data_IF_220030199039
#
_entry.id   IF_220030199039
#
_cell.length_a   1.000
_cell.length_b   1.000
_cell.length_c   1.000
_cell.angle_alpha   90.00
_cell.angle_beta   90.00
_cell.angle_gamma   90.00
#
_symmetry.space_group_name_H-M   'P 1'
#
loop_
_entity.id
_entity.type
_entity.pdbx_description
1 polymer ?
#
# COMPACT_ATOMS: atom_id res chain seq x y z
N UNK A 1 5.81 14.99 -62.16
CA UNK A 1 6.89 14.64 -61.08
C UNK A 1 7.24 15.45 -60.41
N UNK A 2 7.06 15.68 -59.10
CA UNK A 2 7.36 16.81 -58.23
C UNK A 2 8.58 15.76 -57.44
N UNK A 3 9.55 16.45 -57.89
CA UNK A 3 11.06 15.95 -56.88
C UNK A 3 10.70 16.32 -55.46
N UNK A 4 10.08 15.71 -54.13
CA UNK A 4 10.83 15.98 -53.20
C UNK A 4 11.52 16.39 -52.58
N UNK A 5 12.19 17.83 -52.22
CA UNK A 5 12.92 18.54 -51.72
C UNK A 5 13.26 18.10 -50.37
N UNK A 6 15.06 16.71 -50.60
CA UNK A 6 15.31 16.62 -49.57
C UNK A 6 15.59 17.54 -48.81
N UNK A 7 14.92 17.72 -47.23
CA UNK A 7 15.45 18.66 -46.63
C UNK A 7 16.88 18.09 -45.56
N UNK A 8 17.36 19.00 -45.87
CA UNK A 8 18.87 19.46 -45.33
C UNK A 8 18.84 18.89 -43.94
N UNK A 9 19.57 18.23 -44.41
CA UNK A 9 20.09 17.64 -42.43
C UNK A 9 20.06 18.60 -41.55
N UNK A 10 19.98 18.77 -40.54
CA UNK A 10 20.14 20.35 -39.45
C UNK A 10 21.62 19.60 -38.99
N UNK A 11 22.23 20.68 -38.58
CA UNK A 11 23.63 20.62 -37.98
C UNK A 11 23.10 20.18 -36.53
N UNK A 12 24.63 19.57 -35.72
CA UNK A 12 24.33 19.48 -34.61
C UNK A 12 23.75 20.66 -33.28
N UNK A 13 24.47 22.31 -34.07
CA UNK A 13 23.46 23.05 -32.95
C UNK A 13 22.40 23.06 -33.19
N UNK A 14 21.76 23.01 -34.45
CA UNK A 14 20.73 23.08 -34.88
C UNK A 14 19.55 22.13 -34.55
N UNK A 15 20.31 20.85 -34.14
CA UNK A 15 19.44 19.93 -33.52
C UNK A 15 19.31 19.84 -31.98
N UNK A 16 20.47 20.47 -31.00
CA UNK A 16 20.91 20.77 -29.93
C UNK A 16 19.40 22.27 -29.99
N UNK A 17 19.71 22.84 -30.35
CA UNK A 17 18.40 24.02 -30.57
C UNK A 17 16.86 23.74 -30.52
N UNK A 18 16.40 22.89 -31.25
CA UNK A 18 15.46 22.21 -31.76
C UNK A 18 15.24 21.40 -30.48
N UNK A 19 16.11 21.19 -29.46
CA UNK A 19 15.48 19.91 -28.98
C UNK A 19 15.05 20.59 -26.96
N UNK A 20 15.40 21.81 -26.68
CA UNK A 20 15.66 22.57 -25.95
C UNK A 20 14.14 23.23 -26.10
N UNK A 21 13.48 23.44 -24.90
CA UNK A 21 12.32 23.90 -24.27
C UNK A 21 12.70 25.59 -23.38
N UNK A 22 12.81 26.41 -24.57
CA UNK A 22 12.39 28.08 -24.91
C UNK A 22 12.32 28.69 -23.44
N UNK A 23 13.13 29.45 -22.70
CA UNK A 23 13.13 29.41 -21.10
C UNK A 23 11.41 30.39 -21.07
N UNK A 24 10.78 31.08 -22.08
CA UNK A 24 9.27 31.72 -21.44
C UNK A 24 8.19 30.54 -21.42
N UNK A 25 8.38 29.20 -21.81
CA UNK A 25 8.04 27.98 -21.59
C UNK A 25 8.67 27.04 -20.82
N UNK A 26 9.36 27.26 -20.03
CA UNK A 26 9.78 26.25 -18.95
C UNK A 26 8.44 26.34 -17.82
N UNK A 27 7.85 25.47 -17.06
CA UNK A 27 7.13 25.20 -16.30
C UNK A 27 7.85 25.40 -15.06
N UNK A 28 8.84 25.90 -14.55
CA UNK A 28 9.59 26.46 -13.20
C UNK A 28 11.08 26.54 -13.42
N UNK A 29 11.81 27.50 -12.31
CA UNK A 29 13.26 27.78 -12.71
C UNK A 29 13.91 26.16 -12.75
N UNK A 30 14.92 25.97 -13.13
CA UNK A 30 16.41 24.87 -12.98
C UNK A 30 17.04 25.72 -12.54
N UNK A 31 18.14 24.72 -12.11
CA UNK A 31 19.22 24.98 -11.72
C UNK A 31 19.87 25.21 -12.56
N UNK A 32 20.75 26.41 -13.06
CA UNK A 32 21.92 27.03 -14.17
C UNK A 32 22.17 26.58 -15.21
N UNK A 33 22.87 25.19 -14.56
CA UNK A 33 23.74 23.63 -15.15
C UNK A 33 22.50 22.61 -16.17
N UNK A 34 20.81 22.99 -15.53
CA UNK A 34 20.30 21.87 -16.08
C UNK A 34 19.37 22.85 -17.42
N UNK A 35 18.38 22.05 -18.03
CA UNK A 35 17.83 22.66 -18.98
C UNK A 35 16.31 21.31 -19.17
N UNK A 36 15.84 22.66 -19.73
CA UNK A 36 14.49 21.59 -20.01
C UNK A 36 14.64 21.18 -21.35
N UNK A 37 13.87 19.65 -21.78
CA UNK A 37 13.97 19.38 -23.05
C UNK A 37 12.48 18.69 -23.46
N UNK A 38 11.93 17.54 -23.96
CA UNK A 38 10.81 16.48 -23.86
C UNK A 38 11.29 15.69 -24.03
N UNK A 39 10.35 14.35 -23.71
CA UNK A 39 10.66 12.93 -23.57
C UNK A 39 11.13 12.53 -24.85
N UNK A 40 10.98 13.10 -26.28
CA UNK A 40 11.50 11.99 -27.09
C UNK A 40 13.16 12.47 -27.42
N UNK A 41 13.92 12.99 -26.83
CA UNK A 41 14.92 13.82 -27.16
C UNK A 41 15.52 13.12 -25.95
N UNK A 42 14.92 12.60 -24.91
CA UNK A 42 15.75 11.37 -23.59
C UNK A 42 15.09 10.18 -23.45
N UNK A 43 14.59 9.58 -24.13
CA UNK A 43 13.95 8.10 -24.66
C UNK A 43 13.42 8.03 -25.65
N UNK A 44 13.44 6.59 -26.10
CA UNK A 44 12.78 6.03 -27.09
C UNK A 44 11.26 5.42 -26.38
N UNK A 45 10.37 6.07 -27.02
CA UNK A 45 8.57 5.04 -26.40
C UNK A 45 8.57 4.39 -27.61
N UNK A 46 7.62 3.25 -26.44
CA UNK A 46 7.42 2.09 -27.23
C UNK A 46 6.10 1.84 -26.84
N UNK A 47 4.97 2.41 -27.61
CA UNK A 47 3.47 1.68 -27.24
C UNK A 47 3.53 0.41 -27.18
N UNK A 48 2.71 -0.49 -26.28
CA UNK A 48 2.55 -2.16 -26.18
C UNK A 48 1.73 -2.18 -27.02
N UNK A 49 1.29 -3.54 -27.52
CA UNK A 49 0.53 -4.61 -27.91
C UNK A 49 0.48 -5.83 -27.15
N UNK A 50 -1.77 -6.36 -27.68
CA UNK A 50 -1.94 -7.24 -27.20
C UNK A 50 -1.88 -8.54 -28.65
N UNK A 51 -1.06 -9.72 -28.22
CA UNK A 51 -1.31 -10.51 -29.46
C UNK A 51 -2.73 -10.97 -29.57
N UNK A 52 -2.63 -11.75 -30.51
CA UNK A 52 -4.42 -11.98 -30.64
C UNK A 52 -4.97 -12.55 -29.70
N UNK A 53 -6.29 -12.66 -29.13
CA UNK A 53 -5.91 -13.56 -27.85
C UNK A 53 -6.79 -14.86 -28.29
N UNK A 54 -7.23 -14.52 -29.14
CA UNK A 54 -8.38 -15.99 -29.78
C UNK A 54 -6.98 -17.34 -30.39
N UNK A 55 -5.75 -16.53 -30.40
CA UNK A 55 -4.52 -17.95 -30.70
C UNK A 55 -3.93 -18.11 -29.30
N UNK A 56 -3.94 -19.34 -28.75
CA UNK A 56 -3.73 -19.81 -27.49
C UNK A 56 -2.53 -20.00 -27.60
N UNK A 57 -1.55 -20.19 -28.59
CA UNK A 57 -0.38 -20.62 -28.94
C UNK A 57 0.84 -19.45 -28.57
N UNK A 58 0.06 -18.14 -28.36
CA UNK A 58 1.12 -16.95 -27.85
C UNK A 58 0.69 -16.67 -26.57
N UNK A 59 0.33 -17.23 -25.79
CA UNK A 59 0.45 -17.50 -24.48
C UNK A 59 1.12 -18.48 -23.58
N UNK A 60 1.28 -18.75 -22.08
CA UNK A 60 1.19 -19.45 -21.65
C UNK A 60 3.16 -19.98 -21.30
N UNK A 61 3.97 -19.34 -21.71
CA UNK A 61 5.14 -19.56 -22.10
C UNK A 61 5.67 -18.43 -21.13
N UNK A 62 7.40 -18.31 -20.88
CA UNK A 62 8.08 -18.02 -19.82
C UNK A 62 8.49 -16.06 -20.00
N UNK A 63 7.50 -15.58 -21.11
CA UNK A 63 8.23 -14.05 -21.15
C UNK A 63 7.34 -13.32 -21.15
N UNK A 64 8.00 -12.33 -20.13
CA UNK A 64 6.72 -11.41 -19.15
C UNK A 64 5.77 -10.55 -20.05
N UNK A 65 4.63 -10.60 -20.17
CA UNK A 65 3.68 -9.63 -20.44
C UNK A 65 3.16 -8.82 -19.22
N UNK A 66 3.68 -6.95 -19.34
CA UNK A 66 3.13 -6.62 -18.67
C UNK A 66 1.66 -6.02 -19.03
N UNK A 67 0.64 -6.01 -17.71
CA UNK A 67 -0.54 -4.78 -17.57
C UNK A 67 -0.38 -3.94 -16.64
N UNK A 68 -1.36 -2.93 -16.45
CA UNK A 68 -1.50 -1.88 -15.59
C UNK A 68 -1.11 -2.02 -14.49
N UNK A 69 -1.70 -3.70 -14.17
CA UNK A 69 -1.69 -3.96 -12.80
C UNK A 69 -0.49 -4.55 -11.91
N UNK A 70 0.35 -5.06 -13.30
CA UNK A 70 1.60 -5.62 -12.88
C UNK A 70 3.10 -4.37 -12.31
N UNK A 71 1.94 -3.14 -13.04
CA UNK A 71 2.96 -2.00 -12.65
C UNK A 71 2.77 -1.35 -11.43
N UNK A 72 1.82 -2.00 -10.32
CA UNK A 72 1.33 -1.57 -8.70
C UNK A 72 3.23 -2.33 -7.93
N UNK A 73 3.86 -2.71 -8.34
CA UNK A 73 5.44 -3.43 -7.88
C UNK A 73 6.10 -1.81 -7.88
N UNK A 74 5.55 -1.13 -8.50
CA UNK A 74 6.17 0.35 -8.66
C UNK A 74 7.85 0.27 -9.45
N UNK A 75 8.67 0.36 -8.39
CA UNK A 75 10.72 0.40 -8.77
C UNK A 75 11.05 -1.21 -8.99
N UNK A 76 10.32 -1.89 -8.87
CA UNK A 76 10.80 -2.99 -9.09
C UNK A 76 9.51 -4.39 -9.94
N UNK A 77 9.46 -4.14 -10.81
CA UNK A 77 8.71 -4.66 -11.79
C UNK A 77 9.43 -6.14 -12.65
N UNK A 78 9.34 -7.17 -12.13
CA UNK A 78 10.42 -8.16 -12.45
C UNK A 78 9.73 -9.25 -12.80
N UNK A 79 7.83 -9.44 -12.52
CA UNK A 79 6.58 -10.63 -12.82
C UNK A 79 5.41 -10.02 -13.01
N UNK A 80 5.11 -10.84 -14.02
CA UNK A 80 4.15 -10.67 -14.90
C UNK A 80 3.00 -11.23 -14.31
N UNK A 81 1.65 -10.83 -14.06
CA UNK A 81 0.21 -11.62 -14.45
C UNK A 81 0.22 -12.35 -15.42
N UNK A 82 0.95 -12.39 -16.66
CA UNK A 82 0.90 -12.99 -17.88
C UNK A 82 1.79 -13.18 -18.42
N UNK A 83 1.98 -14.19 -19.19
CA UNK A 83 3.52 -14.39 -20.12
C UNK A 83 3.15 -15.72 -21.09
N UNK A 84 3.96 -14.55 -22.44
CA UNK A 84 3.92 -15.12 -24.07
C UNK A 84 4.83 -16.41 -23.89
N UNK A 85 4.39 -17.22 -24.64
CA UNK A 85 5.57 -18.35 -25.49
C UNK A 85 6.46 -17.57 -26.24
N UNK A 86 7.34 -18.46 -27.05
CA UNK A 86 8.37 -17.89 -28.04
C UNK A 86 7.30 -17.13 -29.41
N UNK A 87 6.30 -17.31 -30.10
CA UNK A 87 5.77 -17.22 -30.90
C UNK A 87 5.14 -15.82 -30.41
N UNK A 88 4.26 -15.59 -29.29
CA UNK A 88 3.46 -14.35 -28.58
C UNK A 88 4.98 -13.44 -28.43
N UNK A 89 6.15 -13.73 -28.14
CA UNK A 89 7.26 -13.08 -28.11
C UNK A 89 7.56 -12.50 -29.75
N UNK A 90 7.85 -13.20 -30.72
CA UNK A 90 7.91 -12.93 -31.77
C UNK A 90 6.80 -12.00 -32.35
N UNK A 91 6.09 -11.97 -32.16
CA UNK A 91 4.89 -10.78 -32.79
C UNK A 91 4.68 -9.71 -31.52
N UNK A 92 5.46 -9.95 -30.52
CA UNK A 92 5.26 -8.52 -30.01
C UNK A 92 6.21 -7.34 -29.65
N UNK A 93 5.74 -6.55 -29.40
CA UNK A 93 7.07 -4.83 -28.93
C UNK A 93 7.97 -5.44 -27.89
N UNK A 94 9.15 -5.94 -28.13
CA UNK A 94 10.08 -6.27 -26.99
C UNK A 94 10.57 -4.95 -26.17
N UNK A 95 10.57 -4.86 -24.89
CA UNK A 95 10.54 -3.66 -24.30
C UNK A 95 11.75 -3.84 -23.12
N UNK A 96 13.21 -3.38 -23.35
CA UNK A 96 14.48 -4.20 -22.88
C UNK A 96 14.08 -3.93 -21.16
N UNK A 97 14.48 -4.40 -20.06
CA UNK A 97 14.92 -4.23 -19.11
C UNK A 97 15.31 -2.49 -18.53
N UNK A 98 15.20 -2.04 -17.37
CA UNK A 98 15.39 -0.69 -17.24
C UNK A 98 14.60 0.59 -17.54
N UNK A 99 13.51 -0.09 -19.03
CA UNK A 99 12.66 0.83 -19.69
C UNK A 99 11.45 1.22 -18.14
N UNK A 100 11.21 2.93 -18.02
CA UNK A 100 10.20 2.86 -17.54
C UNK A 100 8.56 2.29 -18.14
N UNK A 101 8.00 1.82 -18.06
CA UNK A 101 6.43 1.50 -18.70
C UNK A 101 5.69 2.26 -17.16
N UNK A 102 4.54 3.32 -18.52
CA UNK A 102 3.68 4.26 -18.13
C UNK A 102 2.67 3.90 -18.92
N UNK A 103 1.53 3.78 -17.62
CA UNK A 103 -0.45 3.66 -18.34
C UNK A 103 -1.00 4.58 -18.79
N UNK A 104 -1.21 5.08 -20.18
CA UNK A 104 -1.61 5.50 -20.93
C UNK A 104 -2.72 5.77 -21.03
N UNK A 105 -3.62 4.67 -20.37
CA UNK A 105 -5.69 4.24 -21.10
C UNK A 105 -6.27 4.09 -19.40
N UNK A 106 -7.17 4.71 -18.73
CA UNK A 106 -7.39 4.78 -17.32
C UNK A 106 -6.47 5.34 -16.35
N UNK A 107 -5.63 4.65 -15.77
CA UNK A 107 -4.80 4.61 -14.61
C UNK A 107 -3.67 5.34 -15.34
N UNK A 108 -3.74 6.86 -15.85
CA UNK A 108 -3.27 7.39 -16.38
C UNK A 108 -2.13 7.98 -15.48
N UNK A 109 -0.70 7.65 -16.02
CA UNK A 109 0.50 8.36 -15.10
C UNK A 109 0.88 7.35 -14.07
N UNK A 110 0.42 6.23 -13.99
CA UNK A 110 0.96 4.91 -13.63
C UNK A 110 2.24 4.45 -13.50
N UNK A 111 3.67 4.14 -13.18
CA UNK A 111 4.40 4.02 -14.08
C UNK A 111 5.13 2.83 -12.88
N UNK A 112 5.95 1.72 -13.88
CA UNK A 112 6.99 0.53 -13.07
C UNK A 112 7.85 0.81 -13.75
N UNK A 113 9.37 0.52 -13.22
CA UNK A 113 11.02 0.55 -13.77
C UNK A 113 10.72 -1.28 -13.96
N UNK A 114 11.17 -1.43 -14.75
CA UNK A 114 11.28 -2.56 -15.63
C UNK A 114 12.17 -3.11 -15.28
N UNK A 115 12.28 -4.36 -14.42
CA UNK A 115 13.88 -5.02 -13.71
C UNK A 115 14.05 -5.99 -15.23
N UNK A 116 13.24 -6.74 -15.87
CA UNK A 116 13.60 -7.90 -16.39
C UNK A 116 13.28 -6.88 -18.03
N UNK A 117 13.37 -7.78 -19.26
CA UNK A 117 12.72 -7.98 -20.82
C UNK A 117 11.48 -8.53 -20.64
N UNK A 118 10.62 -7.51 -21.52
CA UNK A 118 9.16 -7.92 -21.54
C UNK A 118 8.31 -7.90 -22.28
N UNK A 119 7.19 -7.99 -22.73
CA UNK A 119 6.27 -6.70 -23.44
C UNK A 119 5.07 -6.25 -22.59
N UNK A 120 4.28 -5.33 -23.35
CA UNK A 120 3.56 -4.73 -22.92
C UNK A 120 2.24 -4.57 -23.06
N UNK A 121 1.03 -4.49 -22.67
CA UNK A 121 -0.60 -4.32 -23.70
C UNK A 121 -0.23 -2.48 -24.26
N UNK A 122 -1.43 -2.39 -24.71
CA UNK A 122 -1.91 -1.44 -25.81
C UNK A 122 -1.92 -0.02 -25.11
N UNK A 123 -2.05 -0.30 -23.77
CA UNK A 123 -2.95 0.48 -22.29
C UNK A 123 -1.03 1.63 -21.89
N UNK A 124 0.02 0.72 -22.37
CA UNK A 124 1.03 1.45 -21.68
C UNK A 124 2.28 1.93 -23.08
N UNK A 125 2.89 2.87 -22.50
CA UNK A 125 3.72 3.49 -23.42
C UNK A 125 5.18 3.29 -22.79
N UNK A 126 6.13 2.22 -22.97
CA UNK A 126 7.40 2.19 -22.72
C UNK A 126 8.61 3.10 -22.71
N UNK A 127 9.34 4.31 -22.14
CA UNK A 127 9.99 5.06 -22.45
C UNK A 127 11.28 4.27 -21.88
N UNK A 128 11.90 3.96 -23.00
CA UNK A 128 13.43 3.48 -23.17
C UNK A 128 14.73 4.20 -22.47
N UNK A 129 15.56 4.57 -22.06
CA UNK A 129 16.41 5.91 -21.68
C UNK A 129 17.66 5.74 -22.36
N UNK A 130 17.83 6.85 -22.69
CA UNK A 130 19.13 7.05 -23.20
C UNK A 130 20.25 7.77 -22.34
N UNK A 131 20.12 7.87 -20.98
CA UNK A 131 20.85 8.22 -20.17
C UNK A 131 20.40 7.58 -18.89
N UNK A 132 20.48 7.87 -17.19
CA UNK A 132 20.14 7.20 -16.32
C UNK A 132 18.69 7.15 -16.16
N UNK A 133 18.66 5.42 -16.39
CA UNK A 133 16.88 4.88 -16.21
C UNK A 133 16.50 5.09 -14.23
N UNK A 134 17.33 5.08 -13.53
CA UNK A 134 16.63 5.18 -12.36
C UNK A 134 15.98 6.98 -12.38
N UNK A 135 16.89 7.68 -13.11
CA UNK A 135 16.79 8.95 -12.65
C UNK A 135 15.25 9.51 -13.40
N UNK A 136 15.67 9.04 -15.04
CA UNK A 136 14.20 8.87 -15.54
C UNK A 136 12.68 8.46 -14.83
N UNK A 137 12.84 7.09 -14.48
CA UNK A 137 11.61 6.22 -13.56
C UNK A 137 11.37 7.54 -12.44
N UNK A 138 12.62 7.77 -11.76
CA UNK A 138 11.63 8.77 -10.47
C UNK A 138 11.21 9.78 -10.54
N UNK A 139 11.64 10.65 -11.94
CA UNK A 139 10.93 11.84 -12.42
C UNK A 139 9.45 12.00 -12.93
N UNK A 140 8.93 10.24 -13.94
CA UNK A 140 7.86 10.00 -14.62
C UNK A 140 7.17 9.25 -13.57
N UNK A 141 7.47 8.79 -12.41
CA UNK A 141 6.74 9.17 -11.12
C UNK A 141 6.44 10.13 -10.02
N UNK A 142 6.90 11.34 -10.64
CA UNK A 142 6.24 12.68 -9.96
C UNK A 142 5.29 12.89 -10.44
N UNK A 143 4.00 13.58 -9.71
CA UNK A 143 3.06 14.08 -9.75
C UNK A 143 3.00 15.13 -11.20
N UNK A 144 4.06 15.59 -10.88
CA UNK A 144 4.41 16.69 -11.99
C UNK A 144 4.52 16.21 -14.12
N UNK A 145 4.87 14.95 -13.76
CA UNK A 145 4.72 14.49 -15.04
C UNK A 145 3.59 13.92 -15.31
N UNK A 146 2.75 12.83 -13.93
CA UNK A 146 1.61 12.59 -13.89
C UNK A 146 0.38 13.82 -14.28
N UNK A 147 0.05 14.90 -13.90
CA UNK A 147 0.27 15.64 -14.63
C UNK A 147 -0.49 16.59 -15.76
N UNK A 148 1.11 16.68 -16.76
CA UNK A 148 1.00 16.43 -17.67
C UNK A 148 0.62 15.62 -18.72
N UNK A 149 0.49 14.21 -18.63
CA UNK A 149 -0.20 13.02 -19.09
C UNK A 149 -1.44 13.64 -19.15
N UNK A 150 -2.46 13.81 -17.82
CA UNK A 150 -3.45 13.63 -17.99
C UNK A 150 -3.75 14.98 -18.51
N UNK A 151 -2.93 16.26 -18.62
CA UNK A 151 -3.59 17.34 -19.23
C UNK A 151 -3.86 17.44 -20.42
N UNK A 152 -2.87 16.64 -21.05
CA UNK A 152 -2.84 16.45 -22.81
C UNK A 152 -3.72 15.01 -23.52
N UNK A 153 -4.51 14.25 -22.40
CA UNK A 153 -5.01 13.40 -22.49
C UNK A 153 -6.64 13.93 -23.61
N UNK A 154 -6.75 13.11 -24.31
CA UNK A 154 -7.74 13.47 -25.19
C UNK A 154 -9.31 13.36 -24.03
N UNK A 155 -10.45 13.89 -24.24
CA UNK A 155 -11.44 14.23 -23.64
C UNK A 155 -12.54 12.83 -24.09
N UNK A 156 -12.03 12.02 -24.42
CA UNK A 156 -13.55 11.04 -24.75
C UNK A 156 -14.35 10.26 -23.71
N UNK A 157 -15.17 9.31 -23.73
CA UNK A 157 -15.71 8.37 -22.64
C UNK A 157 -13.95 7.47 -21.86
N UNK A 158 -13.27 7.48 -22.20
CA UNK A 158 -11.65 7.07 -21.61
C UNK A 158 -10.59 7.96 -22.00
N UNK A 159 -10.37 9.18 -21.12
CA UNK A 159 -8.86 9.56 -21.27
C UNK A 159 -7.63 8.62 -21.96
N UNK A 160 -7.27 9.18 -22.80
CA UNK A 160 -6.14 8.64 -23.65
C UNK A 160 -4.72 9.22 -24.02
N UNK A 161 -3.58 8.84 -23.65
CA UNK A 161 -2.24 9.44 -23.85
C UNK A 161 -1.69 8.55 -24.72
N UNK A 162 -1.90 9.26 -26.16
CA UNK A 162 -0.97 8.33 -27.11
C UNK A 162 0.53 8.88 -26.98
N UNK A 163 1.30 7.88 -27.79
CA UNK A 163 2.65 7.94 -27.83
C UNK A 163 3.45 9.57 -28.09
N UNK A 164 2.89 10.25 -28.64
CA UNK A 164 3.20 11.46 -29.22
C UNK A 164 3.24 12.71 -28.71
N UNK A 165 1.90 12.76 -27.54
CA UNK A 165 1.23 13.35 -26.42
C UNK A 165 2.55 12.74 -25.24
N UNK A 166 2.86 11.48 -25.07
CA UNK A 166 3.93 11.51 -24.12
C UNK A 166 5.25 12.05 -24.02
N UNK A 167 5.61 11.63 -25.53
CA UNK A 167 6.83 12.51 -25.72
C UNK A 167 7.01 13.67 -25.86
N UNK A 168 5.77 14.83 -25.74
CA UNK A 168 6.01 16.35 -25.85
C UNK A 168 6.28 16.67 -24.50
N UNK A 169 5.76 15.75 -23.52
CA UNK A 169 6.30 15.83 -22.01
C UNK A 169 7.33 16.67 -21.48
N UNK A 170 7.58 17.77 -21.04
CA UNK A 170 8.97 18.21 -20.57
C UNK A 170 9.54 17.15 -19.98
N UNK A 171 10.82 17.60 -19.82
CA UNK A 171 11.71 16.93 -19.24
C UNK A 171 12.73 17.16 -18.61
N UNK A 172 13.24 17.54 -17.08
CA UNK A 172 14.28 18.14 -16.55
C UNK A 172 15.46 17.44 -16.52
N UNK A 173 16.65 18.21 -17.54
CA UNK A 173 17.60 16.98 -18.07
C UNK A 173 18.56 17.87 -17.42
N UNK A 174 19.23 17.14 -16.40
CA UNK A 174 20.90 17.30 -15.22
C UNK A 174 21.51 16.93 -16.23
N UNK A 175 23.30 17.47 -15.77
CA UNK A 175 24.27 16.59 -15.97
C UNK A 175 24.11 15.12 -15.42
N UNK A 176 24.90 14.36 -16.28
CA UNK A 176 24.94 13.06 -16.00
C UNK A 176 25.23 12.45 -14.60
N UNK A 177 26.57 13.04 -13.95
CA UNK A 177 26.78 13.00 -12.75
C UNK A 177 26.08 13.46 -11.67
N UNK A 178 25.11 14.47 -11.91
CA UNK A 178 24.23 15.04 -11.44
C UNK A 178 22.43 13.99 -11.11
N UNK A 179 22.35 13.37 -12.03
CA UNK A 179 21.25 12.40 -12.35
C UNK A 179 21.72 11.29 -11.22
N UNK A 180 23.29 11.07 -11.24
CA UNK A 180 23.38 9.61 -10.58
C UNK A 180 23.46 10.26 -8.89
N UNK A 181 23.89 11.64 -8.45
CA UNK A 181 23.84 11.92 -6.86
C UNK A 181 22.23 11.97 -7.06
N UNK A 182 21.46 12.67 -7.51
CA UNK A 182 19.98 12.60 -7.31
C UNK A 182 19.53 10.80 -7.04
N UNK A 183 19.65 10.08 -7.90
CA UNK A 183 19.87 8.51 -7.72
C UNK A 183 19.55 8.15 -6.62
N UNK A 184 21.27 8.55 -6.25
CA UNK A 184 21.86 7.51 -5.26
C UNK A 184 21.19 8.35 -3.44
N UNK A 185 20.84 9.70 -3.52
CA UNK A 185 20.38 10.17 -2.69
C UNK A 185 18.69 9.90 -2.76
N UNK A 186 18.27 9.83 -3.32
CA UNK A 186 16.57 9.10 -3.24
C UNK A 186 16.48 7.70 -2.98
N UNK A 187 17.78 6.36 -3.42
CA UNK A 187 17.89 5.36 -2.92
C UNK A 187 18.47 5.06 -1.33
N UNK A 188 18.91 5.98 -0.75
CA UNK A 188 19.69 6.43 0.17
C UNK A 188 18.52 6.24 1.49
N UNK A 189 17.29 7.65 0.93
CA UNK A 189 16.69 7.98 1.56
C UNK A 189 15.12 6.98 1.63
N UNK A 190 15.38 5.99 0.72
CA UNK A 190 14.12 5.18 0.32
C UNK A 190 14.34 3.56 1.43
N UNK A 191 15.49 3.31 1.05
CA UNK A 191 16.18 2.44 2.09
C UNK A 191 15.96 2.39 3.85
N UNK A 192 16.37 3.41 4.10
CA UNK A 192 15.79 4.36 5.65
C UNK A 192 14.82 4.27 5.86
N UNK A 193 13.66 4.73 4.79
CA UNK A 193 12.04 4.57 4.97
C UNK A 193 11.56 3.12 5.59
N UNK A 194 12.23 1.78 4.59
CA UNK A 194 11.89 0.49 4.47
C UNK A 194 12.59 0.03 5.65
N UNK A 195 13.46 -0.15 6.24
CA UNK A 195 14.56 -0.06 7.50
C UNK A 195 13.24 0.56 8.86
N UNK A 196 12.59 1.22 8.43
CA UNK A 196 11.90 2.53 9.90
C UNK A 196 10.33 1.25 9.44
N UNK A 197 10.60 1.32 8.08
CA UNK A 197 8.87 0.29 8.12
C UNK A 197 9.05 -0.90 8.66
N UNK A 198 9.96 -1.46 8.48
CA UNK A 198 10.32 -3.10 9.05
C UNK A 198 10.44 -3.02 10.45
N UNK A 199 11.41 -2.01 10.90
CA UNK A 199 11.28 -1.75 12.72
C UNK A 199 10.10 -2.11 13.65
N UNK A 200 9.05 -0.68 12.95
CA UNK A 200 7.91 -0.74 13.29
C UNK A 200 7.15 -1.58 13.33
N UNK A 201 7.23 -2.33 12.18
CA UNK A 201 6.55 -3.60 12.36
C UNK A 201 6.63 -4.51 13.19
N UNK A 202 7.84 -4.75 13.39
CA UNK A 202 8.47 -5.97 14.56
C UNK A 202 7.53 -5.59 15.97
N UNK A 203 7.73 -3.88 16.28
CA UNK A 203 7.43 -3.46 17.42
C UNK A 203 6.04 -4.14 17.61
N UNK A 204 5.07 -3.44 16.35
CA UNK A 204 3.84 -4.13 16.26
C UNK A 204 3.27 -5.59 16.50
N UNK A 205 4.53 -6.60 15.93
CA UNK A 205 4.24 -8.15 16.05
C UNK A 205 4.87 -8.15 17.16
N UNK A 206 5.41 -7.46 18.04
CA UNK A 206 5.60 -8.10 19.36
C UNK A 206 5.25 -7.37 20.43
N UNK A 207 3.51 -6.84 20.25
CA UNK A 207 2.64 -6.68 21.33
C UNK A 207 2.29 -7.87 22.35
N UNK A 208 1.56 -8.86 21.36
CA UNK A 208 1.17 -9.88 21.80
C UNK A 208 1.59 -10.47 22.85
N UNK A 209 3.45 -10.73 22.68
CA UNK A 209 4.08 -11.68 23.67
C UNK A 209 4.76 -10.73 24.63
N UNK A 210 4.65 -9.31 24.38
CA UNK A 210 4.80 -8.23 25.63
C UNK A 210 4.03 -8.15 26.14
N UNK A 211 2.71 -8.50 26.08
CA UNK A 211 1.65 -8.21 27.01
C UNK A 211 1.72 -9.28 28.08
N UNK A 212 1.91 -10.66 27.27
CA UNK A 212 1.71 -12.21 27.57
C UNK A 212 2.89 -12.05 28.93
N UNK A 213 4.32 -11.82 28.13
CA UNK A 213 5.07 -11.38 29.06
C UNK A 213 4.71 -10.65 30.37
N UNK A 214 4.04 -9.52 29.97
CA UNK A 214 3.67 -8.58 31.20
C UNK A 214 3.30 -9.06 32.51
N UNK A 215 2.05 -10.26 31.84
CA UNK A 215 0.80 -10.70 32.65
C UNK A 215 1.54 -11.44 33.49
N UNK A 216 2.38 -12.36 32.90
CA UNK A 216 2.96 -13.55 33.42
C UNK A 216 3.75 -12.77 34.70
N UNK A 217 5.25 -12.10 34.24
CA UNK A 217 5.44 -11.23 35.37
C UNK A 217 4.72 -10.23 36.60
N UNK A 218 3.29 -10.16 36.36
CA UNK A 218 2.43 -9.64 37.39
C UNK A 218 1.98 -10.85 38.04
N UNK A 219 1.30 -11.79 37.59
CA UNK A 219 0.81 -12.82 38.30
C UNK A 219 1.47 -14.20 38.66
N UNK A 220 3.51 -14.27 38.42
CA UNK A 220 4.37 -14.67 39.46
C UNK A 220 4.97 -13.75 40.51
N UNK A 221 4.56 -12.57 40.33
CA UNK A 221 5.04 -11.58 41.45
C UNK A 221 6.62 -11.02 41.00
N UNK A 222 7.12 -11.30 40.34
CA UNK A 222 8.31 -10.64 39.25
C UNK A 222 7.99 -9.38 39.10
N UNK A 223 7.03 -9.14 38.53
CA UNK A 223 7.25 -7.42 38.23
C UNK A 223 7.14 -6.16 39.57
N UNK A 224 6.72 -6.94 40.89
CA UNK A 224 6.81 -5.94 41.89
C UNK A 224 7.78 -6.49 42.74
N UNK A 225 8.45 -7.77 42.31
CA UNK A 225 9.68 -8.12 43.06
C UNK A 225 10.60 -6.98 43.86
N UNK A 226 11.20 -6.16 43.44
CA UNK A 226 11.61 -5.04 43.56
C UNK A 226 11.16 -3.92 45.25
N UNK A 227 9.89 -3.45 44.48
CA UNK A 227 8.83 -3.25 45.50
C UNK A 227 8.95 -4.25 46.78
N UNK A 228 8.79 -5.25 46.58
CA UNK A 228 8.70 -6.37 47.63
C UNK A 228 9.99 -6.18 48.80
N UNK A 229 11.19 -6.58 48.37
CA UNK A 229 12.25 -6.59 48.59
C UNK A 229 12.45 -4.75 49.31
N UNK A 230 11.96 -3.53 48.68
CA UNK A 230 12.22 -2.39 49.63
C UNK A 230 11.44 -2.23 50.85
N UNK A 231 9.80 -2.76 51.27
CA UNK A 231 9.00 -2.81 51.89
C UNK A 231 9.25 -4.29 53.20
N UNK A 232 10.09 -4.91 52.57
CA UNK A 232 10.15 -6.42 53.45
C UNK A 232 8.80 -6.96 53.37
N UNK A 233 8.65 -7.64 52.12
CA UNK A 233 7.16 -8.20 51.90
C UNK A 233 7.70 -9.71 51.48
N UNK A 234 7.87 -10.52 51.95
CA UNK A 234 7.68 -12.08 51.22
C UNK A 234 6.94 -12.31 49.88
N UNK A 235 7.30 -13.06 49.14
CA UNK A 235 6.44 -13.72 48.49
C UNK A 235 5.58 -14.78 49.13
N UNK A 236 6.18 -15.71 49.79
CA UNK A 236 5.57 -16.09 50.52
C UNK A 236 4.24 -16.09 50.97
N UNK A 237 3.92 -15.04 51.69
CA UNK A 237 2.44 -14.54 51.53
C UNK A 237 1.53 -14.71 50.64
N UNK A 238 1.71 -14.87 49.26
CA UNK A 238 1.07 -15.36 48.47
C UNK A 238 0.43 -17.06 48.45
N UNK A 239 -0.69 -17.08 48.44
CA UNK A 239 -1.27 -18.35 48.79
C UNK A 239 -2.13 -18.84 47.64
N UNK A 240 -1.77 -20.13 46.95
CA UNK A 240 -2.89 -20.93 46.03
C UNK A 240 -4.24 -20.98 46.93
N UNK A 241 -5.15 -20.85 46.11
CA UNK A 241 -6.45 -20.89 46.52
C UNK A 241 -7.28 -21.64 45.45
N UNK A 242 -8.64 -22.02 45.56
CA UNK A 242 -9.39 -22.34 44.88
C UNK A 242 -10.45 -21.02 44.05
N UNK A 243 -10.71 -21.16 42.95
CA UNK A 243 -11.20 -20.55 42.39
C UNK A 243 -12.28 -19.77 43.45
N UNK A 244 -13.58 -20.77 43.32
CA UNK A 244 -14.73 -20.58 44.43
C UNK A 244 -14.38 -20.34 45.26
N UNK A 245 -13.30 -20.26 46.10
CA UNK A 245 -13.46 -19.12 47.27
C UNK A 245 -12.84 -18.02 47.49
N UNK A 246 -12.66 -17.41 46.28
CA UNK A 246 -12.41 -16.03 45.95
C UNK A 246 -13.52 -15.20 44.64
N UNK A 247 -14.34 -16.15 43.95
CA UNK A 247 -15.11 -15.40 43.09
C UNK A 247 -16.33 -16.70 42.52
N UNK A 248 -17.72 -15.66 42.53
CA UNK A 248 -18.68 -16.50 42.45
C UNK A 248 -19.18 -16.36 41.18
N UNK A 249 -19.32 -17.80 40.25
CA UNK A 249 -19.80 -17.52 38.88
C UNK A 249 -21.65 -17.50 39.22
N UNK A 250 -21.96 -16.46 38.24
CA UNK A 250 -23.52 -16.19 38.37
C UNK A 250 -23.81 -16.56 37.75
N UNK A 251 -25.49 -16.74 37.66
CA UNK A 251 -26.37 -16.95 36.59
C UNK A 251 -27.43 -16.45 36.97
N UNK A 252 -27.91 -15.23 36.84
CA UNK A 252 -28.91 -14.37 37.11
C UNK A 252 -30.15 -14.51 35.83
N UNK A 253 -30.98 -15.26 35.60
CA UNK A 253 -31.43 -15.43 34.54
C UNK A 253 -32.28 -14.84 34.42
N UNK A 254 -33.33 -14.07 33.82
CA UNK A 254 -34.29 -13.02 33.57
C UNK A 254 -34.78 -12.78 32.28
N UNK A 255 -36.34 -12.94 32.19
CA UNK A 255 -37.35 -12.25 30.89
C UNK A 255 -37.03 -11.13 30.57
N UNK A 256 -36.11 -11.03 29.36
CA UNK A 256 -35.50 -9.62 28.52
C UNK A 256 -37.23 -8.90 28.10
N UNK A 257 -38.52 -8.90 28.72
CA UNK A 257 -39.63 -8.47 28.43
C UNK A 257 -39.61 -7.71 29.23
N UNK A 258 -39.25 -7.67 30.40
CA UNK A 258 -39.03 -7.05 31.85
C UNK A 258 -38.19 -5.83 31.79
N UNK A 259 -37.23 -5.92 31.01
CA UNK A 259 -35.54 -4.98 31.15
C UNK A 259 -35.64 -4.37 29.72
N UNK A 260 -36.46 -4.22 28.69
CA UNK A 260 -36.84 -3.44 27.26
C UNK A 260 -35.60 -2.59 27.11
N UNK A 261 -35.43 -1.50 28.20
CA UNK A 261 -34.58 -0.58 27.80
C UNK A 261 -33.49 -0.66 28.52
N UNK A 262 -33.08 -2.25 28.65
CA UNK A 262 -31.77 -2.07 29.39
C UNK A 262 -30.35 -2.52 28.08
N UNK A 263 -28.96 -2.44 28.80
CA UNK A 263 -28.03 -2.72 27.27
C UNK A 263 -28.18 -4.13 27.41
N UNK A 264 -28.00 -4.70 26.56
CA UNK A 264 -27.98 -5.86 25.91
C UNK A 264 -26.67 -5.99 25.68
N UNK A 265 -25.83 -7.03 26.00
CA UNK A 265 -24.26 -7.47 25.95
C UNK A 265 -24.29 -8.61 25.51
N UNK A 266 -24.04 -8.91 23.98
CA UNK A 266 -23.34 -10.11 23.35
C UNK A 266 -21.75 -10.56 23.26
N UNK A 267 -21.62 -11.73 23.27
CA UNK A 267 -20.07 -11.89 23.01
C UNK A 267 -19.79 -11.00 21.59
N UNK A 268 -20.32 -10.58 20.58
CA UNK A 268 -20.05 -9.77 19.45
C UNK A 268 -19.51 -8.71 20.16
N UNK A 269 -20.45 -8.15 21.36
CA UNK A 269 -19.97 -6.48 21.39
C UNK A 269 -18.33 -6.51 22.64
N UNK A 270 -18.03 -7.44 23.13
CA UNK A 270 -16.85 -7.59 23.51
C UNK A 270 -15.53 -7.98 22.35
N UNK A 271 -14.75 -7.24 22.24
CA UNK A 271 -13.42 -7.32 21.05
C UNK A 271 -12.21 -8.07 22.07
N UNK A 272 -12.21 -9.22 20.79
CA UNK A 272 -11.41 -10.96 21.55
C UNK A 272 -10.23 -9.64 22.45
N UNK A 273 -9.78 -10.68 23.17
CA UNK A 273 -7.97 -10.67 23.95
C UNK A 273 -7.73 -8.72 24.58
N UNK A 274 -8.57 -7.97 24.09
CA UNK A 274 -8.67 -6.78 24.77
C UNK A 274 -9.10 -6.53 25.73
N UNK A 275 -10.55 -6.86 25.60
CA UNK A 275 -10.91 -6.61 27.17
C UNK A 275 -12.33 -5.40 27.03
N UNK A 276 -11.89 -4.94 25.59
CA UNK A 276 -13.10 -3.51 25.27
C UNK A 276 -14.42 -3.84 25.04
N UNK A 277 -15.20 -3.30 25.57
CA UNK A 277 -16.78 -3.38 25.19
C UNK A 277 -17.23 -2.33 23.31
N UNK A 278 -17.31 -2.70 22.55
CA UNK A 278 -18.20 -2.20 21.52
C UNK A 278 -19.32 -1.81 21.87
N UNK A 279 -19.60 -1.23 20.26
CA UNK A 279 -20.83 -0.67 20.75
C UNK A 279 -22.28 -1.55 20.75
N UNK A 280 -23.22 -1.50 21.49
CA UNK A 280 -24.16 -2.13 21.90
C UNK A 280 -25.08 -1.42 21.98
N UNK A 281 -26.61 -2.30 21.77
CA UNK A 281 -27.43 -1.92 22.48
C UNK A 281 -29.00 -1.85 23.10
N UNK A 282 -30.08 -1.61 23.27
CA UNK A 282 -31.07 -1.53 24.02
C UNK A 282 -31.26 -3.34 23.80
N UNK A 283 -31.89 -3.94 24.75
CA UNK A 283 -32.82 -5.37 24.78
C UNK A 283 -33.63 -5.19 23.63
N UNK A 284 -34.77 -4.07 23.37
CA UNK A 284 -35.55 -3.61 22.78
C UNK A 284 -35.24 -3.52 21.17
N UNK A 285 -33.86 -2.86 20.91
CA UNK A 285 -33.58 -2.72 19.75
C UNK A 285 -32.96 -3.80 18.72
N UNK A 286 -32.55 -4.62 19.89
CA UNK A 286 -31.76 -6.00 19.20
C UNK A 286 -32.85 -7.09 19.03
N UNK A 287 -34.25 -6.50 19.69
CA UNK A 287 -35.35 -7.45 19.58
C UNK A 287 -34.79 -8.80 19.84
N UNK A 288 -34.80 -8.85 21.47
CA UNK A 288 -34.12 -9.62 22.52
C UNK A 288 -35.55 -10.53 22.96
N UNK A 289 -35.57 -12.08 22.49
CA UNK A 289 -36.75 -12.76 23.41
C UNK A 289 -36.37 -13.40 23.80
N UNK A 290 -35.14 -14.71 23.89
CA UNK A 290 -34.73 -15.50 24.36
C UNK A 290 -34.21 -14.92 25.98
N UNK A 291 -34.65 -15.94 27.29
CA UNK A 291 -33.90 -15.68 28.38
C UNK A 291 -32.64 -15.57 28.20
N UNK A 292 -32.46 -14.17 29.26
CA UNK A 292 -30.73 -13.36 29.65
C UNK A 292 -29.97 -13.49 30.91
N UNK A 293 -28.99 -13.14 31.06
CA UNK A 293 -28.41 -12.98 32.03
C UNK A 293 -27.96 -11.61 32.64
N UNK A 294 -29.21 -11.28 33.76
CA UNK A 294 -28.71 -10.08 34.40
C UNK A 294 -27.40 -9.76 35.08
N UNK A 295 -26.80 -8.86 34.81
CA UNK A 295 -25.75 -8.45 35.20
C UNK A 295 -25.23 -7.04 36.22
N UNK A 296 -24.10 -6.86 37.19
CA UNK A 296 -24.33 -5.71 37.63
C UNK A 296 -23.00 -5.20 37.59
N UNK A 297 -22.99 -3.89 37.80
CA UNK A 297 -21.53 -3.11 37.90
C UNK A 297 -20.50 -3.50 38.92
N UNK A 298 -19.10 -3.74 37.90
CA UNK A 298 -18.11 -4.18 39.21
C UNK A 298 -17.99 -6.11 38.93
N UNK A 299 -18.91 -6.53 38.10
CA UNK A 299 -19.16 -7.93 37.79
C UNK A 299 -18.16 -8.11 36.02
N UNK A 300 -17.21 -9.20 36.24
CA UNK A 300 -16.87 -9.54 34.78
C UNK A 300 -17.72 -10.69 34.20
N UNK A 301 -18.33 -10.09 33.05
CA UNK A 301 -18.53 -11.00 31.86
C UNK A 301 -17.83 -11.11 30.82
N UNK A 302 -18.10 -13.02 30.83
CA UNK A 302 -16.70 -14.37 30.31
C UNK A 302 -17.94 -14.86 29.43
N UNK A 303 -17.36 -14.85 28.12
CA UNK A 303 -18.13 -15.72 27.09
C UNK A 303 -17.79 -16.98 27.46
N UNK A 304 -18.71 -18.23 27.16
CA UNK A 304 -18.51 -19.62 27.54
C UNK A 304 -18.23 -19.87 26.05
N UNK A 305 -18.68 -19.20 25.07
CA UNK A 305 -18.63 -19.61 23.61
C UNK A 305 -17.12 -18.85 22.94
N UNK A 306 -16.65 -20.07 22.09
CA UNK A 306 -15.25 -19.96 22.09
C UNK A 306 -14.47 -19.45 22.65
N UNK A 307 -13.78 -19.97 24.19
CA UNK A 307 -13.31 -19.40 25.14
C UNK A 307 -11.51 -18.98 24.77
N UNK A 308 -11.09 -19.54 23.71
CA UNK A 308 -9.63 -19.23 22.79
C UNK A 308 -9.53 -17.81 22.54
N UNK A 309 -10.74 -17.20 22.21
CA UNK A 309 -11.12 -15.77 21.69
C UNK A 309 -10.78 -14.73 23.05
N UNK A 310 -10.95 -15.32 24.02
CA UNK A 310 -10.56 -14.27 25.63
C UNK A 310 -11.57 -13.03 25.56
N UNK A 311 -13.08 -13.50 25.31
CA UNK A 311 -13.47 -12.36 25.62
C UNK A 311 -14.26 -12.32 27.16
N UNK A 312 -13.51 -11.45 28.00
CA UNK A 312 -14.07 -10.91 28.78
C UNK A 312 -13.69 -9.34 28.91
N UNK A 313 -14.90 -8.47 29.50
CA UNK A 313 -15.01 -7.38 29.94
C UNK A 313 -15.67 -7.13 31.56
N UNK A 314 -14.36 -6.11 32.14
CA UNK A 314 -15.04 -6.12 33.23
C UNK A 314 -16.96 -4.42 33.41
N UNK A 315 -17.54 -5.14 33.77
CA UNK A 315 -18.51 -4.31 33.42
C UNK A 315 -18.21 -3.32 34.40
N UNK A 316 -18.27 -1.89 33.68
CA UNK A 316 -18.76 -0.51 34.66
C UNK A 316 -19.64 0.48 33.98
N UNK A 317 -20.67 -0.60 33.45
CA UNK A 317 -21.48 0.17 33.27
C UNK A 317 -22.97 0.27 34.71
N UNK A 318 -22.94 1.80 34.96
CA UNK A 318 -24.03 1.76 36.06
C UNK A 318 -25.46 1.68 35.11
N UNK A 319 -25.79 0.49 35.78
CA UNK A 319 -27.17 -0.47 35.31
C UNK A 319 -27.79 0.88 36.97
N UNK A 320 -28.15 1.76 36.33
CA UNK A 320 -29.26 2.43 37.28
C UNK A 320 -30.54 1.84 37.57
N UNK A 321 -30.47 0.63 38.50
CA UNK A 321 -31.93 0.06 38.71
C UNK A 321 -32.77 1.58 39.40
N UNK A 322 -33.43 2.02 38.33
CA UNK A 322 -34.70 2.63 39.02
C UNK A 322 -35.63 1.98 39.80
N UNK A 323 -35.86 1.74 40.82
CA UNK A 323 -37.04 1.29 42.12
C UNK A 323 -38.19 1.51 41.37
#
# INVERSE_FOLDING_TARGET
MARAKKEAALTPEERLQAALVPDWEWPYKLPENWCWTTIKNVATVVTGGTPAKNNSDYYGGEFPFFKPADLDAGRHVSEASEYLSDLGKSVSRIIPAQATAVCCIGSIGKCGFLDVEGATNQQINSAIPYFNALYQYFYMNTEFFTNQLRNSASATTIAIVNKTKMESCYYPLAPLAEQQRIVDRIESLFAKLDEAKEKTQTVVDSFETRKSAILHKAFTGELTAKWREEHGVSIDNWKTTRFDSVAAIRSNLVDPAEYQSFPHIAPDNIEKKTGVLLEYHTIAEDGVTSGKHRFYSGQILYSKIRPYLSKAVASRLLIISSF
#
